data_IF_445709397388
#
_entry.id   IF_445709397388
#
_cell.length_a   1.000
_cell.length_b   1.000
_cell.length_c   1.000
_cell.angle_alpha   90.00
_cell.angle_beta   90.00
_cell.angle_gamma   90.00
#
_symmetry.space_group_name_H-M   'P 1'
#
loop_
_entity.id
_entity.type
_entity.pdbx_description
1 polymer ?
#
# COMPACT_ATOMS: atom_id res chain seq x y z
N UNK A 1 -35.57 11.06 -45.42
CA UNK A 1 -34.94 9.83 -44.84
C UNK A 1 -33.54 9.98 -43.70
N UNK A 2 -33.24 11.07 -44.06
CA UNK A 2 -32.13 11.23 -43.06
C UNK A 2 -32.08 11.89 -41.56
N UNK A 3 -33.34 12.31 -41.54
CA UNK A 3 -33.58 13.41 -40.78
C UNK A 3 -34.41 12.29 -39.17
N UNK A 4 -35.21 11.29 -40.10
CA UNK A 4 -35.39 10.21 -38.92
C UNK A 4 -33.90 9.63 -38.00
N UNK A 5 -33.16 9.41 -39.05
CA UNK A 5 -32.02 8.41 -38.39
C UNK A 5 -30.96 9.10 -37.75
N UNK A 6 -30.53 10.75 -37.74
CA UNK A 6 -30.60 11.45 -36.71
C UNK A 6 -31.28 11.58 -35.54
N UNK A 7 -32.54 11.14 -35.28
CA UNK A 7 -32.98 11.38 -34.24
C UNK A 7 -33.18 9.81 -33.01
N UNK A 8 -32.59 9.16 -34.23
CA UNK A 8 -32.27 7.61 -33.01
C UNK A 8 -31.01 7.53 -32.65
N UNK A 9 -30.17 8.13 -33.22
CA UNK A 9 -29.11 8.67 -32.86
C UNK A 9 -28.53 9.11 -31.41
N UNK A 10 -29.34 9.82 -31.07
CA UNK A 10 -29.89 11.18 -30.24
C UNK A 10 -30.44 10.57 -29.29
N UNK A 11 -31.25 10.08 -29.03
CA UNK A 11 -31.95 8.75 -27.58
C UNK A 11 -31.15 7.62 -27.29
N UNK A 12 -29.80 7.05 -27.71
CA UNK A 12 -28.97 6.16 -27.85
C UNK A 12 -28.13 6.64 -26.78
N UNK A 13 -27.71 8.41 -26.48
CA UNK A 13 -26.46 8.71 -26.12
C UNK A 13 -26.85 8.84 -24.06
N UNK A 14 -28.02 8.64 -24.13
CA UNK A 14 -28.84 9.46 -23.07
C UNK A 14 -29.25 8.17 -21.26
N UNK A 15 -28.31 7.11 -21.95
CA UNK A 15 -28.99 5.53 -20.73
C UNK A 15 -27.51 5.55 -19.98
N UNK A 16 -26.43 6.60 -19.74
CA UNK A 16 -25.71 6.31 -18.76
C UNK A 16 -26.20 6.49 -17.57
N UNK A 17 -26.98 5.42 -16.78
CA UNK A 17 -27.69 5.24 -15.81
C UNK A 17 -26.32 5.36 -14.58
N UNK A 18 -26.18 6.07 -13.84
CA UNK A 18 -25.38 6.39 -12.54
C UNK A 18 -25.37 5.13 -11.60
N UNK A 19 -24.50 4.51 -12.11
CA UNK A 19 -24.41 3.34 -10.84
C UNK A 19 -24.17 3.97 -9.72
N UNK A 20 -24.90 4.06 -9.11
CA UNK A 20 -24.61 4.52 -7.18
C UNK A 20 -24.30 3.54 -6.56
N UNK A 21 -23.32 3.01 -6.69
CA UNK A 21 -23.23 2.05 -5.87
C UNK A 21 -22.99 2.32 -4.07
N UNK A 22 -23.49 1.06 -3.75
CA UNK A 22 -23.85 1.58 -2.55
C UNK A 22 -22.86 1.86 -1.19
N UNK A 23 -22.26 3.51 -1.38
CA UNK A 23 -21.15 3.93 -0.82
C UNK A 23 -21.51 3.90 0.96
N UNK A 24 -20.09 3.65 1.71
CA UNK A 24 -20.41 3.78 2.92
C UNK A 24 -19.88 4.91 3.41
N UNK A 25 -20.63 5.57 4.44
CA UNK A 25 -20.55 7.30 4.82
C UNK A 25 -20.47 6.98 6.64
N UNK A 26 -19.33 7.66 6.64
CA UNK A 26 -18.78 7.79 8.17
C UNK A 26 -18.29 9.38 8.50
N UNK A 27 -18.31 9.47 9.84
CA UNK A 27 -17.08 10.48 10.44
C UNK A 27 -16.28 10.46 10.54
N UNK A 28 -14.90 11.18 10.05
CA UNK A 28 -13.59 10.96 10.09
C UNK A 28 -13.07 11.53 11.72
N UNK A 29 -11.79 11.39 11.84
CA UNK A 29 -11.42 11.81 13.65
C UNK A 29 -11.79 13.19 13.94
N UNK A 30 -11.73 14.71 12.78
CA UNK A 30 -12.39 15.81 12.73
C UNK A 30 -13.11 15.79 12.62
N UNK A 31 -14.57 14.70 12.74
CA UNK A 31 -15.91 15.17 12.39
C UNK A 31 -16.67 15.49 11.09
N UNK A 32 -15.46 15.23 10.17
CA UNK A 32 -16.07 15.38 9.26
C UNK A 32 -16.89 13.90 8.01
N UNK A 33 -17.83 14.32 7.27
CA UNK A 33 -18.19 13.27 6.50
C UNK A 33 -17.52 12.51 5.37
N UNK A 34 -17.15 11.58 5.58
CA UNK A 34 -16.38 10.85 4.58
C UNK A 34 -16.86 9.72 4.31
N UNK A 35 -17.13 9.63 2.41
CA UNK A 35 -17.93 8.52 1.49
C UNK A 35 -16.64 7.92 1.20
N UNK A 36 -17.12 6.57 1.21
CA UNK A 36 -15.72 5.54 1.10
C UNK A 36 -16.90 4.24 -0.21
N UNK A 37 -16.33 3.46 -0.93
CA UNK A 37 -16.92 2.53 -1.43
C UNK A 37 -16.40 1.44 -0.41
N UNK A 38 -15.23 1.34 -0.22
CA UNK A 38 -14.75 0.86 0.69
C UNK A 38 -15.73 0.68 2.75
N UNK A 39 -15.49 -0.39 3.32
CA UNK A 39 -16.17 -0.83 4.36
C UNK A 39 -14.99 0.40 5.56
N UNK A 40 -15.59 0.99 6.73
CA UNK A 40 -14.48 2.36 7.36
C UNK A 40 -13.51 0.68 8.17
N UNK A 41 -12.13 1.63 8.16
CA UNK A 41 -11.41 0.85 9.17
C UNK A 41 -12.02 0.52 10.72
N UNK A 42 -11.81 -0.30 11.32
CA UNK A 42 -11.91 -0.92 12.61
C UNK A 42 -11.65 0.28 13.54
N UNK A 43 -10.60 1.33 13.41
CA UNK A 43 -10.53 2.62 14.22
C UNK A 43 -11.77 3.61 14.10
N UNK A 44 -12.68 3.79 13.36
CA UNK A 44 -14.23 4.20 13.35
C UNK A 44 -14.89 3.55 14.28
N UNK A 45 -15.72 4.19 15.17
CA UNK A 45 -16.24 3.45 15.69
C UNK A 45 -17.77 3.25 14.90
N UNK A 46 -18.76 2.37 15.24
CA UNK A 46 -19.65 2.30 15.04
C UNK A 46 -20.90 3.25 14.76
N UNK A 47 -21.04 4.24 16.39
CA UNK A 47 -21.78 5.46 16.21
C UNK A 47 -21.19 6.18 15.15
N UNK A 48 -20.09 6.26 14.56
CA UNK A 48 -19.37 7.61 14.03
C UNK A 48 -19.84 7.03 12.16
N UNK A 49 -20.99 6.16 12.05
CA UNK A 49 -20.57 5.32 10.74
C UNK A 49 -22.38 5.98 10.40
N UNK A 50 -22.68 6.90 9.69
CA UNK A 50 -23.84 7.11 9.01
C UNK A 50 -24.51 6.56 8.50
N UNK A 51 -23.87 5.88 6.95
CA UNK A 51 -24.55 5.28 6.45
C UNK A 51 -23.57 3.85 5.84
N UNK A 52 -24.28 2.19 5.95
CA UNK A 52 -23.82 1.21 5.45
C UNK A 52 -24.35 0.41 4.29
N UNK A 53 -23.51 0.48 3.23
CA UNK A 53 -24.23 -0.26 2.17
C UNK A 53 -25.66 -1.69 2.58
N UNK A 54 -26.45 -1.68 2.01
CA UNK A 54 -27.06 -2.33 2.28
C UNK A 54 -26.76 -3.99 1.75
N UNK A 55 -26.15 -4.70 2.34
CA UNK A 55 -25.88 -6.46 1.49
C UNK A 55 -27.18 -6.46 1.29
N UNK A 56 -27.00 -7.32 -0.42
CA UNK A 56 -28.21 -7.68 -0.95
C UNK A 56 -28.59 -8.70 -0.31
N UNK A 57 -29.88 -8.20 0.54
CA UNK A 57 -30.30 -9.12 1.47
C UNK A 57 -30.88 -10.02 0.18
N UNK A 58 -30.71 -11.73 0.90
CA UNK A 58 -32.10 -12.74 0.58
C UNK A 58 -32.82 -12.47 1.04
N UNK A 59 -33.82 -12.01 0.35
CA UNK A 59 -35.72 -12.02 0.35
C UNK A 59 -36.17 -12.59 1.55
N UNK A 60 -36.75 -12.00 2.89
CA UNK A 60 -38.08 -12.79 3.59
C UNK A 60 -38.51 -11.38 3.45
N UNK A 61 -39.74 -11.32 3.32
CA UNK A 61 -40.66 -10.55 3.15
C UNK A 61 -41.15 -9.91 4.90
N UNK A 62 -41.77 -8.56 4.73
CA UNK A 62 -42.00 -7.80 5.96
C UNK A 62 -42.99 -7.50 7.07
N UNK A 63 -42.35 -6.88 8.05
CA UNK A 63 -43.42 -6.52 9.13
C UNK A 63 -43.12 -5.02 9.34
N UNK A 64 -43.56 -4.54 8.91
CA UNK A 64 -44.09 -2.49 8.89
C UNK A 64 -45.32 -2.88 9.77
N UNK A 65 -45.91 -2.05 10.80
CA UNK A 65 -45.10 -0.35 11.39
C UNK A 65 -45.72 0.23 13.04
N UNK A 66 -45.74 0.62 13.27
CA UNK A 66 -45.48 2.51 12.44
C UNK A 66 -44.83 3.28 13.60
N UNK A 67 -44.35 4.61 13.08
CA UNK A 67 -43.81 5.82 13.65
C UNK A 67 -43.73 5.99 15.26
N UNK A 68 -42.48 6.69 15.25
CA UNK A 68 -41.82 7.57 16.28
C UNK A 68 -43.70 8.83 16.31
N UNK A 69 -43.41 9.47 17.98
CA UNK A 69 -42.54 10.63 17.83
C UNK A 69 -41.96 11.03 19.10
N UNK A 70 -40.93 11.81 18.92
CA UNK A 70 -39.85 12.04 20.02
C UNK A 70 -40.85 13.11 21.38
N UNK A 71 -40.34 12.89 23.04
CA UNK A 71 -40.35 14.09 23.61
C UNK A 71 -40.01 13.51 24.86
N UNK A 72 -38.81 14.51 25.19
CA UNK A 72 -38.63 14.52 26.87
C UNK A 72 -38.33 13.94 27.85
N UNK A 73 -37.45 13.82 28.33
CA UNK A 73 -36.58 13.69 30.06
C UNK A 73 -36.12 12.46 30.37
N UNK A 74 -34.37 12.52 30.84
CA UNK A 74 -33.70 12.33 31.68
C UNK A 74 -34.44 11.48 32.84
N UNK A 75 -34.28 10.33 33.16
CA UNK A 75 -34.60 10.18 34.75
C UNK A 75 -32.32 9.63 34.82
N UNK A 76 -32.38 10.00 36.07
CA UNK A 76 -31.04 10.22 37.05
C UNK A 76 -30.43 8.73 37.05
N UNK A 77 -28.87 8.30 36.09
CA UNK A 77 -28.11 7.74 37.13
C UNK A 77 -28.62 6.63 37.54
N UNK A 78 -27.98 5.31 37.78
CA UNK A 78 -26.87 4.70 38.40
C UNK A 78 -25.72 4.31 37.13
N UNK A 79 -24.38 5.13 37.74
CA UNK A 79 -23.42 4.04 37.72
C UNK A 79 -23.13 4.05 39.24
N UNK A 80 -22.38 2.95 39.30
CA UNK A 80 -21.58 2.22 38.90
C UNK A 80 -21.30 0.69 38.93
N UNK A 81 -19.90 0.64 38.21
CA UNK A 81 -19.76 -0.81 37.96
C UNK A 81 -20.17 -2.07 37.19
N UNK A 82 -19.19 -2.37 36.13
CA UNK A 82 -19.51 -3.48 35.18
C UNK A 82 -18.63 -3.48 34.30
N UNK A 83 -17.25 -3.77 34.16
CA UNK A 83 -15.89 -3.44 33.36
C UNK A 83 -16.67 -4.05 31.64
N UNK A 84 -15.58 -3.15 30.52
CA UNK A 84 -14.47 -3.35 30.30
C UNK A 84 -13.30 -2.73 31.17
N UNK A 85 -12.53 -3.45 31.59
CA UNK A 85 -11.01 -3.04 31.16
C UNK A 85 -10.93 -4.05 29.52
N UNK A 86 -10.75 -3.14 29.15
CA UNK A 86 -10.10 -3.30 27.47
C UNK A 86 -8.67 -3.78 28.20
N UNK A 87 -8.26 -5.09 27.99
CA UNK A 87 -7.26 -5.57 28.74
C UNK A 87 -6.04 -4.93 27.53
N UNK A 88 -5.39 -3.91 28.05
CA UNK A 88 -3.98 -3.77 27.74
C UNK A 88 -3.83 -4.90 27.64
N UNK A 89 -3.22 -5.07 26.34
CA UNK A 89 -2.32 -6.88 25.54
C UNK A 89 -1.32 -6.39 26.87
N UNK A 90 -0.54 -7.73 27.46
CA UNK A 90 0.50 -7.77 27.55
C UNK A 90 1.56 -7.49 27.25
N UNK A 91 2.96 -6.52 27.59
CA UNK A 91 4.12 -6.23 26.39
C UNK A 91 4.04 -7.19 25.83
N UNK A 92 4.63 -8.69 26.02
CA UNK A 92 4.52 -9.48 25.38
C UNK A 92 3.50 -10.16 24.24
N UNK A 93 2.54 -10.10 24.39
CA UNK A 93 1.65 -9.77 23.25
C UNK A 93 1.23 -8.78 22.20
N UNK A 94 1.82 -7.81 22.64
CA UNK A 94 1.88 -6.92 21.47
C UNK A 94 2.98 -6.90 21.09
N UNK A 95 4.59 -7.28 21.15
CA UNK A 95 5.47 -7.75 21.15
C UNK A 95 5.39 -8.94 19.91
N UNK A 96 4.76 -9.61 20.28
CA UNK A 96 3.99 -10.86 19.24
C UNK A 96 3.58 -10.54 18.45
N UNK A 97 2.23 -9.86 18.60
CA UNK A 97 1.62 -8.91 17.33
C UNK A 97 2.42 -8.16 16.35
N UNK A 98 3.41 -7.57 16.53
CA UNK A 98 4.19 -6.55 15.68
C UNK A 98 5.02 -7.56 15.08
N UNK A 99 5.58 -8.86 15.98
CA UNK A 99 6.63 -9.49 14.88
C UNK A 99 5.54 -10.28 13.86
N UNK A 100 4.57 -11.06 14.28
CA UNK A 100 3.60 -11.55 13.41
C UNK A 100 3.34 -10.57 12.33
N UNK A 101 3.05 -9.12 12.39
CA UNK A 101 3.00 -8.67 11.44
C UNK A 101 4.18 -7.87 10.12
N UNK A 102 4.89 -7.89 11.31
CA UNK A 102 6.29 -7.82 10.65
C UNK A 102 6.67 -8.63 9.27
N UNK A 103 6.55 -10.06 10.36
CA UNK A 103 6.89 -11.26 9.30
C UNK A 103 5.71 -11.25 8.05
N UNK A 104 4.88 -11.28 8.10
CA UNK A 104 3.31 -11.04 7.14
C UNK A 104 4.09 -9.58 6.13
N UNK A 105 4.45 -8.24 6.97
CA UNK A 105 4.66 -7.37 5.50
C UNK A 105 6.17 -7.68 4.92
N UNK A 106 7.08 -8.67 5.66
CA UNK A 106 8.18 -8.97 5.15
C UNK A 106 7.96 -9.86 3.93
N UNK A 107 6.55 -10.85 4.22
CA UNK A 107 6.52 -11.75 3.18
C UNK A 107 5.55 -11.43 1.66
N UNK A 108 5.02 -10.45 2.08
CA UNK A 108 4.32 -9.72 0.99
C UNK A 108 5.12 -8.53 0.20
N UNK A 109 6.24 -8.14 0.85
CA UNK A 109 7.06 -7.42 0.16
C UNK A 109 7.75 -8.37 -0.68
N UNK A 110 8.50 -9.52 -0.25
CA UNK A 110 9.00 -10.33 -1.06
C UNK A 110 8.31 -11.39 -2.28
N UNK A 111 7.24 -11.69 -2.06
CA UNK A 111 5.94 -11.57 -2.86
C UNK A 111 5.95 -10.68 -4.35
N UNK A 112 5.77 -9.38 -4.06
CA UNK A 112 5.50 -8.34 -4.73
C UNK A 112 6.91 -8.43 -5.14
N UNK A 113 8.05 -8.01 -4.41
CA UNK A 113 9.19 -7.88 -5.64
C UNK A 113 9.59 -9.09 -6.46
N UNK A 114 9.34 -10.47 -5.99
CA UNK A 114 9.88 -11.39 -7.31
C UNK A 114 8.87 -11.04 -7.94
N UNK A 115 7.55 -11.01 -8.02
CA UNK A 115 7.02 -11.10 -9.18
C UNK A 115 7.04 -9.90 -9.64
N UNK A 116 7.89 -8.70 -9.58
CA UNK A 116 7.72 -7.55 -10.51
C UNK A 116 9.08 -7.90 -10.84
N UNK A 117 9.77 -8.70 -10.47
CA UNK A 117 11.40 -8.91 -10.86
C UNK A 117 11.22 -9.99 -12.08
N UNK A 118 10.13 -10.90 -11.99
CA UNK A 118 10.42 -11.81 -13.36
C UNK A 118 9.10 -11.36 -14.22
N UNK A 119 8.20 -10.14 -14.12
CA UNK A 119 7.74 -9.32 -15.17
C UNK A 119 8.40 -8.75 -15.79
N UNK A 120 9.37 -8.07 -15.00
CA UNK A 120 10.40 -7.41 -15.98
C UNK A 120 11.64 -8.05 -16.91
N UNK A 121 11.80 -9.62 -16.46
CA UNK A 121 12.79 -10.04 -16.96
C UNK A 121 12.38 -11.08 -18.02
N UNK A 122 10.68 -11.31 -17.73
CA UNK A 122 9.55 -11.54 -18.92
C UNK A 122 9.38 -10.77 -20.43
N UNK A 123 9.52 -9.93 -19.85
CA UNK A 123 9.74 -8.18 -20.54
C UNK A 123 10.62 -7.81 -21.17
N UNK A 124 12.43 -8.24 -20.95
CA UNK A 124 13.36 -7.43 -21.04
C UNK A 124 13.34 -7.27 -22.69
N UNK A 125 13.10 -8.03 -23.55
CA UNK A 125 13.00 -7.85 -24.65
C UNK A 125 11.89 -6.90 -25.11
N UNK A 126 11.11 -6.14 -24.53
CA UNK A 126 9.86 -5.23 -25.07
C UNK A 126 9.76 -4.31 -24.37
N UNK A 127 9.37 -2.85 -25.06
CA UNK A 127 10.18 -1.68 -24.35
C UNK A 127 8.62 -1.15 -23.81
N UNK A 128 9.12 -0.95 -22.43
CA UNK A 128 8.37 -0.95 -21.38
C UNK A 128 8.11 0.80 -21.19
N UNK A 129 6.76 1.60 -21.28
CA UNK A 129 6.64 2.66 -21.12
C UNK A 129 6.20 3.35 -19.87
N UNK A 130 6.60 4.17 -19.31
CA UNK A 130 5.95 5.10 -18.35
C UNK A 130 5.39 6.15 -18.75
N UNK A 131 4.62 7.05 -17.35
CA UNK A 131 4.25 8.33 -18.11
C UNK A 131 4.77 9.02 -17.24
N UNK A 132 5.47 10.61 -17.91
CA UNK A 132 6.25 11.38 -16.93
C UNK A 132 5.58 12.49 -16.10
N UNK A 133 6.10 13.26 -15.67
CA UNK A 133 5.14 14.48 -15.00
C UNK A 133 4.81 15.09 -16.00
N UNK A 134 4.61 15.18 -17.12
CA UNK A 134 4.67 15.78 -17.83
C UNK A 134 2.89 15.47 -18.52
N UNK A 135 2.92 14.05 -18.35
CA UNK A 135 1.94 13.10 -18.89
C UNK A 135 2.44 12.47 -20.23
N UNK A 136 3.11 12.39 -20.70
CA UNK A 136 4.13 12.32 -22.27
C UNK A 136 4.05 10.79 -21.93
N UNK A 137 4.39 9.76 -22.30
CA UNK A 137 4.70 8.28 -22.58
C UNK A 137 6.22 8.34 -23.14
N UNK A 138 7.55 7.58 -22.07
CA UNK A 138 8.60 7.68 -21.74
C UNK A 138 8.78 6.56 -21.97
N UNK A 139 9.94 6.00 -22.91
CA UNK A 139 10.22 4.45 -22.72
C UNK A 139 11.70 4.23 -21.97
N UNK A 140 11.01 3.48 -21.10
CA UNK A 140 11.65 3.02 -20.59
C UNK A 140 13.25 2.23 -21.05
N UNK A 141 14.50 2.65 -21.19
CA UNK A 141 15.03 2.45 -21.58
C UNK A 141 16.05 1.24 -20.67
N UNK A 142 16.79 0.45 -21.72
CA UNK A 142 17.49 -0.59 -20.93
C UNK A 142 18.58 -0.40 -19.34
N UNK A 143 19.12 0.88 -19.45
CA UNK A 143 19.78 1.36 -18.17
C UNK A 143 18.77 1.84 -17.06
N UNK A 144 17.04 2.01 -17.23
CA UNK A 144 16.53 1.89 -16.19
C UNK A 144 15.85 0.70 -16.26
N UNK A 145 15.87 -0.31 -16.96
CA UNK A 145 15.48 -1.61 -16.68
C UNK A 145 16.43 -2.32 -15.78
N UNK A 146 17.49 -1.74 -15.87
CA UNK A 146 19.04 -2.84 -15.58
C UNK A 146 18.80 -1.99 -13.62
N UNK A 147 18.32 -0.82 -13.26
CA UNK A 147 18.70 -0.03 -12.54
C UNK A 147 17.50 -0.70 -11.47
N UNK A 148 16.03 -0.86 -12.33
CA UNK A 148 15.37 -1.46 -11.49
C UNK A 148 15.34 -3.05 -11.21
N UNK A 149 15.85 -3.96 -11.78
CA UNK A 149 16.59 -4.81 -11.65
C UNK A 149 17.05 -5.08 -11.21
N UNK A 150 18.05 -4.23 -10.45
CA UNK A 150 19.07 -4.48 -9.45
C UNK A 150 18.43 -4.30 -7.99
N UNK A 151 17.53 -3.01 -7.97
CA UNK A 151 16.51 -2.46 -6.70
C UNK A 151 16.23 -3.60 -6.31
N UNK A 152 14.99 -4.56 -7.39
CA UNK A 152 14.17 -5.58 -6.98
C UNK A 152 15.08 -6.70 -6.56
N UNK A 153 16.27 -7.01 -7.04
CA UNK A 153 16.95 -8.23 -6.46
C UNK A 153 17.64 -7.34 -4.98
N UNK A 154 18.06 -6.59 -4.61
CA UNK A 154 17.46 -6.04 -3.19
C UNK A 154 16.80 -6.26 -2.28
N UNK A 155 15.95 -5.68 -2.98
CA UNK A 155 14.58 -6.22 -1.99
C UNK A 155 14.39 -7.40 -2.02
N UNK A 156 13.79 -8.09 -2.57
CA UNK A 156 14.72 -9.52 -2.57
C UNK A 156 15.11 -10.19 -1.24
N UNK A 157 16.20 -9.90 -1.83
CA UNK A 157 17.52 -10.04 -0.98
C UNK A 157 17.34 -9.69 0.54
N UNK A 158 16.96 -8.89 1.02
CA UNK A 158 16.66 -7.97 2.75
C UNK A 158 15.01 -8.77 3.28
N UNK A 159 14.24 -8.95 1.81
CA UNK A 159 12.59 -9.74 2.36
C UNK A 159 12.49 -11.00 2.21
N UNK A 160 13.04 -11.46 1.56
CA UNK A 160 12.87 -13.37 1.42
C UNK A 160 13.78 -13.99 1.89
N UNK A 161 14.62 -13.27 2.57
CA UNK A 161 16.17 -14.07 3.57
C UNK A 161 15.72 -14.24 4.81
N UNK A 162 15.70 -15.52 5.86
CA UNK A 162 14.82 -15.93 6.79
C UNK A 162 15.64 -14.98 8.08
N UNK A 163 14.70 -14.53 9.12
CA UNK A 163 15.08 -13.12 10.26
C UNK A 163 15.72 -13.63 10.63
N UNK A 164 16.65 -14.83 10.70
CA UNK A 164 18.30 -15.23 11.01
C UNK A 164 18.96 -14.06 10.27
N UNK A 165 19.46 -14.32 8.95
CA UNK A 165 20.11 -13.75 8.24
C UNK A 165 19.89 -12.17 8.45
N UNK A 166 18.66 -11.75 7.87
CA UNK A 166 18.44 -10.30 8.01
C UNK A 166 19.38 -10.04 9.19
N UNK A 167 19.03 -10.00 10.62
CA UNK A 167 20.11 -9.75 11.68
C UNK A 167 21.77 -9.94 11.85
N UNK A 168 22.50 -10.32 10.74
CA UNK A 168 23.11 -10.73 10.44
C UNK A 168 23.87 -9.66 9.22
N UNK A 169 22.84 -9.23 8.58
CA UNK A 169 23.45 -7.95 7.44
C UNK A 169 23.80 -6.67 8.05
N UNK A 170 22.96 -6.65 9.24
CA UNK A 170 23.26 -5.56 10.07
C UNK A 170 24.17 -5.03 10.51
N UNK A 171 24.89 -6.27 11.15
CA UNK A 171 25.94 -6.06 11.77
C UNK A 171 27.18 -6.14 10.90
N UNK A 172 27.56 -6.16 9.76
CA UNK A 172 28.36 -6.01 8.48
C UNK A 172 28.62 -4.81 8.09
N UNK A 173 27.98 -4.07 8.20
CA UNK A 173 27.87 -2.64 7.97
C UNK A 173 28.53 -1.85 8.41
N UNK A 174 29.16 -2.21 10.25
CA UNK A 174 30.04 -1.14 11.42
C UNK A 174 31.29 -1.50 11.05
N UNK A 175 31.91 -2.17 10.24
CA UNK A 175 33.34 -2.15 10.99
C UNK A 175 34.00 -2.21 9.13
N UNK A 176 33.92 -0.95 9.22
CA UNK A 176 34.79 -0.64 7.97
C UNK A 176 35.71 1.03 7.78
N UNK A 177 35.62 1.35 9.28
CA UNK A 177 36.48 3.08 9.74
C UNK A 177 37.50 2.59 10.41
N UNK A 178 38.94 3.01 10.07
CA UNK A 178 40.21 2.81 10.64
C UNK A 178 41.03 1.46 10.88
N UNK A 179 41.91 1.40 9.31
CA UNK A 179 42.94 1.29 9.50
C UNK A 179 44.01 2.02 8.72
N UNK A 180 44.92 2.32 9.48
CA UNK A 180 46.12 3.12 9.29
C UNK A 180 46.51 3.19 8.19
N UNK A 181 46.97 4.05 7.52
CA UNK A 181 47.92 4.12 6.25
C UNK A 181 49.44 3.46 7.37
N UNK A 182 50.54 3.26 6.56
CA UNK A 182 51.65 3.15 6.59
C UNK A 182 52.54 3.75 5.89
N UNK A 183 53.00 5.45 6.00
CA UNK A 183 53.92 5.85 5.45
C UNK A 183 55.39 5.06 5.78
N UNK A 184 55.97 5.28 4.37
CA UNK A 184 57.12 5.06 4.30
C UNK A 184 57.98 4.47 2.86
N UNK A 185 58.34 4.82 1.84
CA UNK A 185 59.35 5.13 1.22
C UNK A 185 59.26 5.06 -0.69
N UNK A 186 60.12 5.59 -0.70
CA UNK A 186 60.69 6.28 -2.29
C UNK A 186 61.29 5.14 -3.24
N UNK A 187 61.08 4.59 -4.47
CA UNK A 187 61.83 3.82 -5.55
C UNK A 187 61.40 4.02 -6.56
N UNK A 188 62.04 5.29 -7.52
CA UNK A 188 62.50 5.14 -9.06
C UNK A 188 61.88 5.01 -9.71
N UNK A 189 61.52 6.47 -10.48
CA UNK A 189 61.27 6.15 -11.72
C UNK A 189 62.02 5.10 -12.72
N UNK A 190 61.41 5.01 -13.66
CA UNK A 190 62.25 4.02 -15.16
C UNK A 190 62.25 5.43 -15.87
N UNK A 191 64.05 5.41 -16.47
CA UNK A 191 64.39 5.85 -17.58
C UNK A 191 63.59 5.94 -19.01
N UNK A 192 63.70 6.65 -19.78
CA UNK A 192 63.19 6.68 -21.10
C UNK A 192 64.82 6.13 -21.92
N UNK A 193 63.72 4.81 -22.34
CA UNK A 193 64.70 3.95 -23.59
C UNK A 193 64.91 4.85 -24.77
N UNK A 194 66.35 4.90 -26.11
CA UNK A 194 66.60 5.64 -27.17
C UNK A 194 66.22 4.65 -28.03
N UNK A 195 65.68 5.51 -29.39
CA UNK A 195 65.26 4.46 -30.24
C UNK A 195 66.61 3.99 -31.15
N UNK A 196 66.31 2.86 -31.68
CA UNK A 196 67.39 2.19 -32.50
C UNK A 196 67.68 2.67 -33.88
N UNK A 197 69.00 2.66 -34.57
CA UNK A 197 68.94 3.35 -35.94
C UNK A 197 68.26 2.36 -37.03
#
# INVERSE_FOLDING_TARGET
>A
MHKFFFASALILLLSSAAQAGPTWVWLDENGRRVASDMPPPATVPDQRILRRPAAPASATAPSAAPAAPAATATPARPAPAGGTAAGRLTDEQLRQQVEQRNAQIRADNCQRARASLESLQAGASQPLYMVNEQGQRVTLDEAMKRAESVRLRQIVRDNCAPPAAANQAGAGAGAGAGAAAPAGAPATSPAPTPPRP
#
